data_IF_296681996509
#
_entry.id   IF_296681996509
#
_cell.length_a   1.000
_cell.length_b   1.000
_cell.length_c   1.000
_cell.angle_alpha   90.00
_cell.angle_beta   90.00
_cell.angle_gamma   90.00
#
_symmetry.space_group_name_H-M   'P 1'
#
loop_
_entity.id
_entity.type
_entity.pdbx_description
1 polymer ?
#
# COMPACT_ATOMS: atom_id res chain seq x y z
N UNK A 1 12.05 -8.34 10.17
CA UNK A 1 10.27 -8.23 9.77
C UNK A 1 10.39 -7.19 9.53
N UNK A 2 9.18 -7.12 8.33
CA UNK A 2 8.66 -5.57 7.14
C UNK A 2 7.10 -5.38 7.90
N UNK A 3 7.49 -3.74 8.21
CA UNK A 3 5.87 -3.53 8.66
C UNK A 3 5.51 -2.69 7.53
N UNK A 4 4.57 -3.13 6.92
CA UNK A 4 3.81 -2.34 5.72
C UNK A 4 2.72 -1.59 6.35
N UNK A 5 2.41 -0.44 5.90
CA UNK A 5 0.98 0.52 5.62
C UNK A 5 0.51 0.49 4.81
N UNK A 6 -0.78 1.14 4.57
CA UNK A 6 -1.33 1.48 3.53
C UNK A 6 -2.68 2.26 3.68
N UNK A 7 -2.55 3.38 2.95
CA UNK A 7 -3.96 4.17 3.35
C UNK A 7 -4.26 4.71 1.93
N UNK A 8 -5.90 4.79 1.72
CA UNK A 8 -5.96 5.93 0.47
C UNK A 8 -6.56 7.50 0.77
N UNK A 9 -5.23 7.99 -0.02
CA UNK A 9 -6.02 9.58 -0.32
C UNK A 9 -6.94 10.01 -0.71
N UNK A 10 -7.48 11.10 -0.37
CA UNK A 10 -8.67 12.04 -1.52
C UNK A 10 -7.86 11.86 -2.46
N UNK A 11 -8.61 12.70 -3.57
CA UNK A 11 -8.84 12.75 -5.26
C UNK A 11 -7.86 14.17 -5.02
N UNK A 12 -6.62 13.54 -4.77
CA UNK A 12 -5.19 14.52 -5.68
C UNK A 12 -6.05 14.56 -7.21
N UNK A 13 -6.44 16.05 -8.22
CA UNK A 13 -6.54 15.75 -9.25
C UNK A 13 -5.14 15.26 -10.32
N UNK A 14 -5.64 14.17 -11.61
CA UNK A 14 -5.45 14.38 -12.69
C UNK A 14 -6.45 12.99 -13.53
N UNK A 15 -7.26 13.20 -13.81
CA UNK A 15 -7.91 12.46 -14.73
C UNK A 15 -8.32 10.46 -14.16
N UNK A 16 -9.08 10.66 -13.46
CA UNK A 16 -10.56 9.47 -14.11
C UNK A 16 -10.37 8.28 -13.85
N UNK A 17 -9.50 7.61 -13.46
CA UNK A 17 -9.52 6.16 -12.98
C UNK A 17 -9.49 6.06 -11.80
N UNK A 18 -8.83 6.41 -11.10
CA UNK A 18 -8.31 5.33 -10.24
C UNK A 18 -7.33 5.57 -9.27
N UNK A 19 -7.79 6.13 -8.02
CA UNK A 19 -7.73 6.31 -6.63
C UNK A 19 -6.31 6.23 -6.19
N UNK A 20 -5.44 7.30 -5.53
CA UNK A 20 -4.07 7.30 -5.21
C UNK A 20 -4.12 7.02 -3.68
N UNK A 21 -3.12 5.67 -3.65
CA UNK A 21 -2.73 5.30 -2.09
C UNK A 21 -1.04 5.96 -2.07
N UNK A 22 -1.20 5.88 -0.75
CA UNK A 22 0.25 6.14 0.22
C UNK A 22 0.91 4.57 0.86
N UNK A 23 2.14 4.51 0.77
CA UNK A 23 1.96 3.28 1.24
C UNK A 23 3.75 3.80 2.48
N UNK A 24 3.47 2.76 2.92
CA UNK A 24 4.93 2.97 4.27
C UNK A 24 5.34 1.55 4.61
N UNK A 25 6.92 1.68 4.80
CA UNK A 25 7.40 0.27 4.65
C UNK A 25 8.42 0.30 6.17
N UNK A 26 8.76 -0.40 6.51
CA UNK A 26 9.69 -0.08 7.81
C UNK A 26 10.41 -1.84 8.05
N UNK A 27 11.73 -1.92 7.73
CA UNK A 27 13.02 -0.43 7.21
C UNK A 27 12.29 -0.44 5.85
N UNK A 28 12.28 1.06 5.92
CA UNK A 28 12.08 1.85 4.55
C UNK A 28 13.27 1.48 3.79
N UNK A 29 12.77 1.04 2.68
CA UNK A 29 13.72 0.68 1.26
C UNK A 29 14.75 1.22 0.89
N UNK A 30 15.49 1.16 0.72
CA UNK A 30 16.34 2.58 -0.10
C UNK A 30 16.07 2.47 -1.54
N UNK A 31 15.70 4.14 -1.99
CA UNK A 31 15.01 4.23 -3.09
C UNK A 31 13.32 4.57 -3.31
N UNK A 32 12.47 4.08 -2.41
CA UNK A 32 11.48 3.81 -2.46
C UNK A 32 11.32 5.33 -1.73
N UNK A 33 10.15 5.72 -2.64
CA UNK A 33 9.68 7.37 -1.97
C UNK A 33 8.14 7.36 -1.88
N UNK A 34 7.89 7.84 -0.02
CA UNK A 34 6.49 8.01 0.25
C UNK A 34 5.59 9.02 -0.59
N UNK A 35 5.29 8.57 -1.92
CA UNK A 35 4.79 9.19 -2.81
C UNK A 35 3.41 8.66 -2.86
N UNK A 36 2.31 9.39 -3.28
CA UNK A 36 0.72 8.95 -3.76
C UNK A 36 0.95 7.83 -5.14
N UNK A 37 0.95 6.79 -5.11
CA UNK A 37 0.79 5.97 -5.97
C UNK A 37 -0.48 5.44 -6.43
N UNK A 38 -0.63 5.09 -7.55
CA UNK A 38 -1.99 3.94 -8.00
C UNK A 38 -2.35 2.69 -7.79
N UNK A 39 -3.53 2.28 -7.33
CA UNK A 39 -3.79 1.19 -6.72
C UNK A 39 -2.69 -0.20 -7.32
N UNK A 40 -2.61 0.09 -8.95
CA UNK A 40 -2.20 -0.61 -9.17
C UNK A 40 -0.19 -1.06 -8.82
N UNK A 41 0.26 0.32 -8.81
CA UNK A 41 1.97 0.70 -8.70
C UNK A 41 1.37 0.36 -7.28
N UNK A 42 0.56 0.29 -6.52
CA UNK A 42 0.87 -0.17 -5.02
C UNK A 42 0.40 -1.91 -4.98
N UNK A 43 0.42 -2.37 -5.78
CA UNK A 43 0.30 -3.97 -5.53
C UNK A 43 1.65 -4.24 -6.08
N UNK A 44 2.09 -3.33 -7.55
CA UNK A 44 3.49 -3.86 -7.83
C UNK A 44 4.45 -3.63 -6.42
N UNK A 45 4.49 -2.85 -5.94
CA UNK A 45 5.30 -2.52 -4.57
C UNK A 45 4.98 -3.23 -3.94
N UNK A 46 4.22 -3.43 -3.43
CA UNK A 46 3.95 -4.37 -1.94
C UNK A 46 3.83 -6.15 -2.11
N UNK A 47 3.36 -6.88 -3.64
CA UNK A 47 3.41 -8.05 -3.37
C UNK A 47 4.82 -8.69 -3.63
N UNK A 48 5.89 -8.13 -3.55
CA UNK A 48 7.18 -8.98 -3.51
C UNK A 48 7.46 -8.84 -2.40
N UNK A 49 6.63 -8.11 -1.59
CA UNK A 49 7.18 -7.99 0.52
C UNK A 49 6.60 -9.06 1.04
N UNK A 50 5.02 -9.01 0.48
CA UNK A 50 4.00 -9.97 1.49
C UNK A 50 3.44 -11.13 0.90
N UNK A 51 3.10 -11.13 -0.65
CA UNK A 51 2.87 -12.55 -1.21
C UNK A 51 1.49 -11.90 -2.23
N UNK A 52 1.01 -12.32 -3.27
CA UNK A 52 -0.09 -12.04 -3.72
C UNK A 52 -1.42 -12.01 -3.26
N UNK A 53 -1.69 -12.59 -2.34
CA UNK A 53 -3.14 -12.63 -1.45
C UNK A 53 -3.01 -11.73 -0.58
N UNK A 54 -1.75 -11.19 0.29
CA UNK A 54 -2.07 -10.44 1.57
C UNK A 54 -1.57 -9.31 0.70
N UNK A 55 -1.36 -8.78 -0.22
CA UNK A 55 -1.00 -7.59 -1.27
C UNK A 55 -2.48 -7.44 -1.82
N UNK A 56 -3.02 -7.91 -2.45
CA UNK A 56 -4.76 -7.82 -2.58
C UNK A 56 -5.66 -7.22 -1.52
N UNK A 57 -5.80 -8.79 -0.45
CA UNK A 57 -6.21 -8.00 0.98
C UNK A 57 -6.18 -7.13 1.69
N UNK A 58 -4.86 -6.78 1.90
CA UNK A 58 -4.06 -4.90 2.31
C UNK A 58 -5.03 -3.89 1.66
N UNK A 59 -4.67 -4.01 0.02
CA UNK A 59 -5.18 -2.93 -0.51
C UNK A 59 -6.99 -3.14 -0.31
N UNK A 60 -7.65 -4.36 -0.68
CA UNK A 60 -9.09 -4.27 -0.18
C UNK A 60 -9.22 -3.35 1.43
N UNK A 61 -8.72 -4.05 2.29
CA UNK A 61 -8.84 -3.89 3.64
C UNK A 61 -9.20 -2.08 3.74
N UNK A 62 -7.66 -1.64 3.52
CA UNK A 62 -7.70 0.13 2.85
C UNK A 62 -8.32 0.80 1.76
N UNK A 63 -9.25 -0.04 0.95
CA UNK A 63 -10.59 0.54 0.37
C UNK A 63 -11.42 0.32 1.07
N UNK A 64 -11.96 -0.41 2.36
CA UNK A 64 -13.43 -0.69 2.68
C UNK A 64 -12.95 0.13 4.06
N UNK A 65 -12.18 0.07 4.20
CA UNK A 65 -12.09 1.15 5.53
C UNK A 65 -11.80 2.73 5.03
N UNK A 66 -11.98 3.12 3.56
CA UNK A 66 -11.92 4.40 3.52
C UNK A 66 -13.39 5.10 3.45
N UNK A 67 -13.55 5.95 4.25
CA UNK A 67 -15.04 6.78 4.09
C UNK A 67 -15.33 7.93 3.68
N UNK A 68 -14.06 8.41 2.48
CA UNK A 68 -15.06 10.01 2.01
C UNK A 68 -13.41 10.44 1.71
N UNK A 69 -12.46 10.75 2.69
CA UNK A 69 -11.31 11.44 3.00
C UNK A 69 -9.95 11.14 2.69
N UNK A 70 -8.99 11.31 3.99
CA UNK A 70 -8.00 10.07 4.00
C UNK A 70 -7.95 8.96 4.30
N UNK A 71 -7.89 7.87 4.10
CA UNK A 71 -8.09 6.64 4.80
C UNK A 71 -7.45 6.43 6.29
N UNK A 72 -7.71 5.29 7.25
CA UNK A 72 -7.01 5.04 8.02
C UNK A 72 -5.44 4.18 7.55
N UNK A 73 -4.40 4.58 8.06
CA UNK A 73 -3.57 3.20 7.97
C UNK A 73 -4.31 1.91 8.23
N UNK A 74 -3.99 0.99 7.42
CA UNK A 74 -4.36 -0.36 7.27
C UNK A 74 -3.07 -1.43 7.23
N UNK A 75 -2.41 -2.27 8.12
CA UNK A 75 -1.34 -2.88 8.15
C UNK A 75 -0.96 -4.08 8.19
N UNK A 76 0.26 -4.64 7.56
CA UNK A 76 0.50 -6.29 7.68
C UNK A 76 1.98 -6.12 8.10
N UNK A 77 1.93 -7.31 8.99
CA UNK A 77 3.63 -7.91 9.46
C UNK A 77 3.41 -9.05 8.33
N UNK A 78 4.83 -9.03 7.90
CA UNK A 78 5.70 -9.73 7.27
C UNK A 78 7.07 -10.43 7.84
N UNK A 79 6.70 -11.93 8.65
CA UNK A 79 7.93 -12.49 8.90
C UNK A 79 8.56 -12.58 7.63
N UNK A 80 9.99 -12.18 7.61
CA UNK A 80 10.96 -12.09 6.50
C UNK A 80 10.80 -13.04 5.63
N UNK A 81 10.47 -12.95 4.62
CA UNK A 81 10.72 -13.65 2.90
C UNK A 81 12.05 -13.73 2.68
N UNK A 82 12.04 -14.89 3.57
CA UNK A 82 13.88 -15.83 3.17
C UNK A 82 13.87 -15.62 1.94
N UNK A 83 15.17 -14.87 1.32
CA UNK A 83 15.84 -15.41 0.30
C UNK A 83 16.62 -16.58 0.26
N UNK A 84 15.54 -17.76 0.55
CA UNK A 84 16.74 -18.91 -0.09
C UNK A 84 17.48 -18.42 -1.53
#
# INVERSE_FOLDING_TARGET
MIHLRVRHLPRIGFLGRRRPVQIEVDPWPPGWVRSPVTTERAYTLIKPLIGWDEAMLLLQRARREWTGGTGPWVSAFTGVVSQE
#
